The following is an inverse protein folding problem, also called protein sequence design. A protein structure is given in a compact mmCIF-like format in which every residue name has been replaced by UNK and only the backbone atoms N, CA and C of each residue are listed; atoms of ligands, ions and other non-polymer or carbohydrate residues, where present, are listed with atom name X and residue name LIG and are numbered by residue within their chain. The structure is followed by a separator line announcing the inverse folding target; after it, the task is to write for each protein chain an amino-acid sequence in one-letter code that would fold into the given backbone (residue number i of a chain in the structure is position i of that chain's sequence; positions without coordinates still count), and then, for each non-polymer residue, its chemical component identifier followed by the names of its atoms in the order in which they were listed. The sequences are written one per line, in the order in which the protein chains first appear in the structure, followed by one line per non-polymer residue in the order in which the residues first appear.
data_IF_971873625129
#
_entry.id   IF_971873625129
#
_cell.length_a   1.000
_cell.length_b   1.000
_cell.length_c   1.000
_cell.angle_alpha   90.00
_cell.angle_beta   90.00
_cell.angle_gamma   90.00
#
_symmetry.space_group_name_H-M   'P 1'
#
loop_
_entity.id
_entity.type
_entity.pdbx_description
1 polymer ?
#
# COMPACT_ATOMS: atom_id res chain seq x y z
N UNK A 1 40.44 -15.86 68.54
CA UNK A 1 40.35 -15.01 67.03
C UNK A 1 41.14 -15.96 65.94
N UNK A 2 40.63 -16.94 65.22
CA UNK A 2 40.90 -18.15 64.49
C UNK A 2 41.02 -17.09 62.98
N UNK A 3 42.25 -16.69 62.32
CA UNK A 3 42.27 -15.91 60.99
C UNK A 3 42.76 -17.51 60.02
N UNK A 4 41.38 -17.91 59.41
CA UNK A 4 41.52 -18.65 57.95
C UNK A 4 42.50 -17.46 56.93
N UNK A 5 43.54 -18.03 56.51
CA UNK A 5 44.62 -17.44 55.99
C UNK A 5 43.66 -18.23 54.32
N UNK A 6 43.29 -17.35 53.70
CA UNK A 6 42.73 -17.90 51.86
C UNK A 6 43.39 -18.03 51.26
N UNK A 7 44.09 -19.32 51.13
CA UNK A 7 45.02 -19.47 49.93
C UNK A 7 45.19 -19.09 48.71
N UNK A 8 45.76 -18.40 48.29
CA UNK A 8 45.26 -17.47 46.59
C UNK A 8 45.00 -18.84 45.89
N UNK A 9 44.43 -18.27 45.15
CA UNK A 9 43.94 -19.43 43.95
C UNK A 9 45.21 -19.36 42.85
N UNK A 10 45.64 -21.05 42.46
CA UNK A 10 46.69 -20.86 41.36
C UNK A 10 46.28 -20.66 40.32
N UNK A 11 46.97 -20.30 39.10
CA UNK A 11 46.81 -19.96 37.83
C UNK A 11 45.92 -20.50 37.00
N UNK A 12 46.02 -21.86 37.04
CA UNK A 12 44.83 -22.53 36.49
C UNK A 12 43.86 -22.73 36.82
N UNK A 13 43.46 -22.40 38.29
CA UNK A 13 41.96 -21.55 38.74
C UNK A 13 41.68 -20.57 38.06
N UNK A 14 42.41 -19.63 38.23
CA UNK A 14 42.02 -18.32 37.78
C UNK A 14 41.71 -18.57 35.76
N UNK A 15 42.43 -19.14 35.55
CA UNK A 15 42.47 -19.57 33.84
C UNK A 15 40.94 -20.08 33.40
N UNK A 16 40.61 -20.90 34.30
CA UNK A 16 39.26 -21.84 34.48
C UNK A 16 38.30 -20.79 34.78
N UNK A 17 38.35 -20.10 35.44
CA UNK A 17 37.36 -19.53 35.90
C UNK A 17 37.24 -18.14 34.58
N UNK A 18 37.89 -17.48 34.26
CA UNK A 18 38.01 -16.57 32.67
C UNK A 18 37.60 -17.47 32.07
N UNK A 19 37.91 -17.99 31.69
CA UNK A 19 37.39 -19.07 30.44
C UNK A 19 35.63 -19.46 30.75
N UNK A 20 35.51 -19.80 31.76
CA UNK A 20 34.07 -19.93 32.01
C UNK A 20 33.41 -18.92 31.64
N UNK A 21 33.48 -17.83 32.58
CA UNK A 21 33.08 -16.38 32.65
C UNK A 21 33.15 -16.14 31.24
N UNK A 22 33.91 -16.06 30.12
CA UNK A 22 34.45 -15.53 28.57
C UNK A 22 33.05 -16.51 28.28
N UNK A 23 32.80 -17.74 28.08
CA UNK A 23 32.17 -18.50 27.81
C UNK A 23 30.55 -17.87 28.00
N UNK A 24 30.68 -17.85 29.27
CA UNK A 24 28.81 -17.16 29.75
C UNK A 24 29.03 -16.00 29.31
N UNK A 25 29.76 -15.02 28.96
CA UNK A 25 29.53 -13.55 28.27
C UNK A 25 29.08 -14.22 26.59
N UNK A 26 29.77 -14.48 26.18
CA UNK A 26 29.93 -14.97 24.80
C UNK A 26 28.36 -15.84 24.36
N UNK A 27 27.70 -16.97 25.31
CA UNK A 27 26.60 -17.45 25.39
C UNK A 27 25.53 -16.20 25.76
N UNK A 28 25.68 -15.70 26.35
CA UNK A 28 24.90 -13.99 26.72
C UNK A 28 24.66 -13.16 25.66
N UNK A 29 25.79 -12.83 24.59
CA UNK A 29 25.64 -12.25 23.76
C UNK A 29 25.45 -12.87 22.36
N UNK A 30 25.42 -14.42 22.32
CA UNK A 30 24.91 -15.43 21.16
C UNK A 30 23.42 -15.38 21.16
N UNK A 31 22.87 -15.34 22.42
CA UNK A 31 21.43 -15.23 22.69
C UNK A 31 20.66 -14.06 22.54
N UNK A 32 21.34 -13.30 22.78
CA UNK A 32 20.60 -11.57 22.22
C UNK A 32 20.48 -11.38 20.62
N UNK A 33 21.54 -11.70 20.29
CA UNK A 33 21.96 -11.46 18.92
C UNK A 33 20.86 -12.59 18.20
N UNK A 34 20.51 -13.26 18.81
CA UNK A 34 19.67 -14.26 17.82
C UNK A 34 18.16 -13.83 18.15
N UNK A 35 18.05 -13.11 19.16
CA UNK A 35 16.78 -12.49 20.47
C UNK A 35 15.76 -12.20 19.22
N UNK A 36 15.00 -11.90 18.55
CA UNK A 36 13.81 -11.00 17.94
C UNK A 36 13.02 -10.46 19.21
N UNK A 37 13.44 -8.74 19.46
CA UNK A 37 12.66 -8.47 20.28
C UNK A 37 11.41 -7.68 19.23
N UNK A 38 10.51 -8.18 19.72
CA UNK A 38 8.93 -7.50 18.77
C UNK A 38 8.25 -6.98 20.00
N UNK A 39 7.89 -5.72 19.83
CA UNK A 39 7.43 -4.62 20.49
C UNK A 39 5.60 -5.06 19.84
N UNK A 40 5.12 -5.83 19.65
CA UNK A 40 3.96 -5.69 18.86
C UNK A 40 2.70 -6.37 20.04
N UNK A 41 1.70 -6.26 19.88
CA UNK A 41 0.71 -6.34 20.93
C UNK A 41 0.39 -8.16 20.75
N UNK A 42 1.10 -8.80 19.83
CA UNK A 42 0.61 -10.18 20.00
C UNK A 42 1.03 -10.89 21.18
N UNK A 43 1.82 -10.03 21.84
CA UNK A 43 2.39 -11.00 23.48
C UNK A 43 1.15 -11.09 24.10
N UNK A 44 0.35 -10.03 23.75
CA UNK A 44 -0.98 -9.86 24.77
C UNK A 44 -2.02 -10.75 24.25
N UNK A 45 -2.19 -11.36 23.23
CA UNK A 45 -2.80 -11.98 22.78
C UNK A 45 -3.25 -13.45 23.03
N UNK A 46 -4.17 -14.31 23.49
CA UNK A 46 -4.37 -15.70 24.15
C UNK A 46 -3.55 -16.75 23.44
N UNK A 47 -2.84 -17.67 23.95
CA UNK A 47 -1.88 -18.36 23.37
C UNK A 47 -2.71 -19.38 22.27
N UNK A 48 -3.84 -19.59 22.40
CA UNK A 48 -4.85 -20.53 22.05
C UNK A 48 -6.09 -20.13 21.87
N UNK A 49 -6.30 -19.66 20.46
CA UNK A 49 -7.74 -18.66 19.88
C UNK A 49 -8.40 -20.12 19.41
N UNK A 50 -9.77 -20.12 19.71
CA UNK A 50 -10.96 -20.45 19.32
C UNK A 50 -10.96 -19.94 17.48
N UNK A 51 -11.13 -21.26 17.05
CA UNK A 51 -11.07 -20.84 14.86
C UNK A 51 -11.50 -19.45 14.61
N UNK A 52 -12.81 -19.43 15.56
CA UNK A 52 -13.68 -18.29 14.46
C UNK A 52 -12.47 -16.71 15.37
N UNK A 53 -11.80 -16.58 16.64
CA UNK A 53 -11.03 -15.93 17.10
C UNK A 53 -10.03 -15.84 15.98
N UNK A 54 -9.15 -16.56 15.85
CA UNK A 54 -8.36 -17.09 14.94
C UNK A 54 -8.39 -16.16 13.57
N UNK A 55 -9.13 -16.45 13.08
CA UNK A 55 -9.44 -15.91 11.81
C UNK A 55 -9.12 -13.99 11.66
N UNK A 56 -10.16 -13.82 12.72
CA UNK A 56 -10.31 -12.09 13.24
C UNK A 56 -9.10 -11.43 14.16
N UNK A 57 -8.58 -12.62 14.61
CA UNK A 57 -6.31 -12.11 15.25
C UNK A 57 -5.54 -11.90 13.75
N UNK A 58 -5.60 -13.10 13.16
CA UNK A 58 -4.84 -13.11 11.75
C UNK A 58 -5.33 -11.72 10.60
N UNK A 59 -6.44 -11.29 10.84
CA UNK A 59 -6.95 -10.46 9.90
C UNK A 59 -6.38 -8.90 10.80
N UNK A 60 -6.62 -9.13 12.00
CA UNK A 60 -5.92 -7.59 12.76
C UNK A 60 -4.30 -7.72 12.76
N UNK A 61 -3.73 -8.47 12.56
CA UNK A 61 -2.21 -8.76 12.63
C UNK A 61 -1.41 -8.53 11.19
N UNK A 62 -2.44 -9.31 9.83
CA UNK A 62 -1.93 -9.33 8.70
C UNK A 62 -2.58 -8.83 8.01
N UNK A 63 -3.77 -8.14 8.25
CA UNK A 63 -4.93 -7.60 7.01
C UNK A 63 -3.89 -6.21 7.06
N UNK A 64 -4.71 -5.76 5.83
CA UNK A 64 -4.11 -4.54 4.80
C UNK A 64 -4.61 -3.30 5.90
N UNK A 65 -5.43 -3.36 6.66
CA UNK A 65 -5.26 -2.27 7.71
C UNK A 65 -4.33 -2.28 9.07
N UNK A 66 -3.44 -3.26 9.16
CA UNK A 66 -2.78 -3.53 9.77
C UNK A 66 -1.17 -2.94 9.36
N UNK A 67 -0.96 -2.79 8.10
CA UNK A 67 -0.01 -2.43 7.28
C UNK A 67 -0.09 -1.01 6.56
N UNK A 68 -1.16 -0.54 6.84
CA UNK A 68 -1.68 0.81 6.10
C UNK A 68 -0.88 2.14 7.03
N UNK A 69 -0.01 3.05 6.15
CA UNK A 69 0.01 4.22 7.00
C UNK A 69 -0.74 5.25 6.52
N UNK A 70 -1.40 5.75 6.98
CA UNK A 70 -1.79 7.44 6.70
C UNK A 70 -1.42 8.43 7.19
N UNK A 71 -0.96 9.25 6.17
CA UNK A 71 -0.25 10.55 6.41
C UNK A 71 -0.87 11.60 6.00
N UNK A 72 -0.74 12.76 6.81
CA UNK A 72 -1.35 14.32 6.52
C UNK A 72 -0.39 15.39 6.62
N UNK A 73 -0.59 15.83 5.85
CA UNK A 73 0.12 16.82 5.60
C UNK A 73 -0.45 18.46 5.77
N UNK A 74 0.03 18.73 7.09
CA UNK A 74 -0.35 20.37 7.20
C UNK A 74 0.10 21.85 7.15
N UNK A 75 -0.26 22.93 6.92
CA UNK A 75 0.82 23.85 7.05
C UNK A 75 0.71 24.43 5.59
N UNK A 76 2.25 24.91 5.50
CA UNK A 76 2.24 25.81 4.13
C UNK A 76 2.15 26.85 4.05
N UNK A 77 2.45 27.52 2.87
CA UNK A 77 1.67 28.85 2.47
C UNK A 77 0.35 29.14 1.89
N UNK A 78 0.38 27.62 0.84
CA UNK A 78 -1.27 27.65 0.49
C UNK A 78 -1.62 26.10 0.13
N UNK A 79 -2.69 25.63 -0.22
CA UNK A 79 -2.60 24.17 -0.86
C UNK A 79 -2.02 23.78 -2.21
N UNK A 80 -1.54 25.05 -3.37
CA UNK A 80 -0.91 24.23 -3.70
C UNK A 80 0.52 23.76 -3.48
N UNK A 81 1.26 24.55 -2.61
CA UNK A 81 2.37 24.06 -2.15
C UNK A 81 2.14 22.46 -1.07
N UNK A 82 0.66 22.67 -0.55
CA UNK A 82 0.69 21.16 -0.02
C UNK A 82 0.67 19.92 -1.17
N UNK A 83 -0.17 20.67 -1.96
CA UNK A 83 0.15 19.63 -3.24
C UNK A 83 1.25 18.97 -3.60
N UNK A 84 2.11 20.08 -4.31
CA UNK A 84 3.40 19.47 -3.98
C UNK A 84 4.15 19.20 -3.27
N UNK A 85 4.07 19.26 -1.99
CA UNK A 85 5.07 18.62 -0.97
C UNK A 85 4.28 17.13 -0.80
N UNK A 86 3.02 16.86 -1.27
CA UNK A 86 2.06 15.58 -1.17
C UNK A 86 3.17 15.10 -2.50
N UNK A 87 2.83 15.31 -3.61
CA UNK A 87 3.48 14.49 -5.03
C UNK A 87 4.99 14.47 -4.75
N UNK A 88 6.06 15.22 -4.02
CA UNK A 88 7.28 15.12 -3.86
C UNK A 88 7.08 13.99 -2.84
N UNK A 89 6.67 13.90 -1.67
CA UNK A 89 6.70 12.74 -1.00
C UNK A 89 6.46 11.39 -1.08
N UNK A 90 5.49 11.64 -2.09
CA UNK A 90 4.70 10.02 -2.63
C UNK A 90 5.65 9.62 -3.56
N UNK A 91 6.03 10.40 -4.31
CA UNK A 91 7.37 10.05 -5.60
C UNK A 91 8.24 9.16 -5.07
N UNK A 92 8.90 10.21 -3.59
CA UNK A 92 10.11 9.33 -2.65
C UNK A 92 9.63 8.23 -1.92
N UNK A 93 8.51 7.88 -1.84
CA UNK A 93 7.96 6.50 -0.84
C UNK A 93 7.79 5.66 -1.86
N UNK A 94 7.34 6.00 -3.33
CA UNK A 94 7.33 5.13 -4.17
C UNK A 94 8.46 4.20 -5.09
N UNK A 95 9.66 5.15 -4.89
CA UNK A 95 10.80 5.17 -5.20
C UNK A 95 11.81 4.53 -4.35
N UNK A 96 11.49 4.58 -2.84
CA UNK A 96 12.72 3.83 -2.17
C UNK A 96 12.14 2.14 -2.34
N UNK A 97 11.39 1.90 -2.59
CA UNK A 97 10.88 0.46 -2.50
C UNK A 97 10.41 -0.35 -1.42
N UNK A 98 10.32 0.49 -0.49
CA UNK A 98 9.73 0.00 0.91
C UNK A 98 8.50 0.15 0.99
N UNK A 99 7.42 0.84 0.01
CA UNK A 99 6.04 0.43 0.27
C UNK A 99 5.43 0.06 -1.03
N UNK A 100 4.71 -0.95 -1.67
CA UNK A 100 3.98 -1.91 -2.23
C UNK A 100 2.57 -0.93 -3.15
N UNK A 101 2.27 -0.11 -2.41
CA UNK A 101 1.45 1.30 -3.21
C UNK A 101 1.67 2.11 -2.36
N UNK A 102 1.88 3.34 -3.06
CA UNK A 102 1.42 4.72 -2.15
C UNK A 102 0.01 5.63 -3.41
N UNK A 103 -0.59 6.43 -2.24
CA UNK A 103 -1.79 6.53 -3.28
C UNK A 103 -2.04 7.81 -2.06
N UNK A 104 -1.86 9.37 -3.23
CA UNK A 104 -1.99 10.55 -2.92
C UNK A 104 -3.43 11.11 -3.73
N UNK A 105 -3.69 10.84 -4.30
CA UNK A 105 -5.12 10.97 -5.38
C UNK A 105 -4.03 11.79 -6.86
N UNK A 106 -2.91 11.73 -6.63
CA UNK A 106 -1.97 12.31 -8.12
C UNK A 106 -2.13 11.02 -9.25
N UNK A 107 -2.79 11.29 -10.31
CA UNK A 107 -2.83 11.00 -11.51
C UNK A 107 -1.99 10.66 -12.32
N UNK A 108 -1.04 11.46 -11.93
CA UNK A 108 0.39 11.63 -13.40
C UNK A 108 1.06 10.37 -13.29
N UNK A 109 1.05 9.71 -12.91
CA UNK A 109 1.29 8.38 -12.94
C UNK A 109 0.72 7.09 -13.77
N UNK A 110 -0.31 7.87 -13.87
CA UNK A 110 -1.41 6.42 -14.54
C UNK A 110 -1.08 6.12 -16.14
N UNK A 111 -0.21 7.11 -16.61
CA UNK A 111 0.05 6.94 -17.59
C UNK A 111 0.03 5.50 -18.45
N UNK A 112 1.00 4.45 -17.85
CA UNK A 112 1.39 3.66 -18.58
C UNK A 112 0.30 2.65 -17.63
N UNK A 113 -0.36 2.41 -16.90
CA UNK A 113 -1.74 1.85 -16.43
C UNK A 113 -2.62 2.49 -17.59
N UNK A 114 -3.12 3.43 -18.06
CA UNK A 114 -4.13 3.92 -18.90
C UNK A 114 -4.11 3.17 -20.41
N UNK A 115 -2.82 2.84 -20.54
CA UNK A 115 -1.84 2.54 -22.12
C UNK A 115 -2.67 0.73 -22.27
N UNK A 116 -2.07 -0.04 -20.79
CA UNK A 116 -2.55 -1.16 -20.42
C UNK A 116 -3.74 -1.60 -20.20
N UNK A 117 -5.00 -0.93 -20.05
CA UNK A 117 -6.30 -0.92 -19.58
C UNK A 117 -6.68 -0.41 -21.65
N UNK A 118 -6.06 0.12 -22.19
CA UNK A 118 -6.58 0.49 -23.04
C UNK A 118 -6.59 -0.46 -24.48
N UNK A 119 -4.92 -1.19 -24.03
CA UNK A 119 -4.25 -2.02 -25.46
C UNK A 119 -5.62 -3.63 -24.52
N UNK A 120 -5.78 -3.60 -23.62
CA UNK A 120 -6.26 -4.78 -23.31
C UNK A 120 -7.53 -4.98 -22.90
N UNK A 121 -8.65 -3.86 -23.33
CA UNK A 121 -10.24 -3.38 -23.26
C UNK A 121 -11.17 -4.68 -23.33
N UNK A 122 -10.83 -5.41 -24.22
CA UNK A 122 -11.74 -6.73 -24.79
C UNK A 122 -11.44 -7.41 -23.98
N UNK A 123 -10.64 -7.55 -22.56
CA UNK A 123 -10.05 -8.40 -21.89
C UNK A 123 -10.28 -7.72 -20.44
N UNK A 124 -10.51 -6.69 -20.21
CA UNK A 124 -10.64 -6.37 -19.39
C UNK A 124 -12.55 -6.24 -18.96
N UNK A 125 -13.33 -5.69 -20.24
CA UNK A 125 -14.35 -5.07 -19.43
C UNK A 125 -15.30 -6.09 -19.60
N UNK A 126 -16.12 -5.86 -19.01
CA UNK A 126 -17.69 -6.42 -18.37
C UNK A 126 -18.25 -7.18 -19.40
N UNK A 127 -18.33 -6.49 -20.69
CA UNK A 127 -19.30 -6.60 -21.37
C UNK A 127 -18.94 -7.23 -23.00
N UNK A 128 -18.05 -7.72 -22.68
CA UNK A 128 -17.21 -8.80 -23.68
C UNK A 128 -18.05 -9.98 -23.45
N UNK A 129 -18.93 -9.98 -24.25
CA UNK A 129 -20.04 -11.09 -24.74
C UNK A 129 -20.38 -11.50 -26.15
N UNK A 130 -20.41 -12.75 -26.21
CA UNK A 130 -20.52 -13.47 -27.82
C UNK A 130 -22.12 -12.05 -28.10
N UNK A 131 -22.57 -12.21 -27.57
CA UNK A 131 -24.09 -11.04 -28.23
C UNK A 131 -23.52 -9.93 -28.63
N UNK A 132 -22.64 -9.30 -27.76
CA UNK A 132 -21.98 -8.11 -28.15
C UNK A 132 -21.20 -7.55 -29.65
N UNK A 133 -21.08 -8.99 -30.10
CA UNK A 133 -20.06 -9.07 -30.58
C UNK A 133 -20.66 -9.53 -32.08
N UNK A 134 -22.25 -9.72 -31.79
CA UNK A 134 -23.06 -9.96 -32.96
C UNK A 134 -23.18 -8.82 -33.90
N UNK A 135 -23.68 -9.02 -35.04
CA UNK A 135 -23.58 -6.92 -36.32
C UNK A 135 -24.83 -6.85 -35.40
N UNK A 136 -25.99 -7.37 -34.67
CA UNK A 136 -26.93 -6.24 -33.73
C UNK A 136 -26.30 -6.04 -33.00
N UNK A 137 -25.50 -6.61 -31.93
CA UNK A 137 -24.83 -5.77 -30.76
C UNK A 137 -23.27 -4.59 -30.77
N UNK A 138 -22.74 -5.00 -32.23
CA UNK A 138 -21.59 -4.26 -32.73
C UNK A 138 -22.25 -2.80 -33.31
N UNK A 139 -23.52 -2.54 -33.88
CA UNK A 139 -24.20 -1.73 -34.46
C UNK A 139 -24.93 -1.17 -32.98
N UNK A 140 -25.26 -1.85 -32.13
CA UNK A 140 -26.11 -0.93 -30.79
C UNK A 140 -24.88 -0.16 -30.18
N UNK A 141 -23.65 -0.67 -30.05
CA UNK A 141 -22.24 -0.32 -29.47
C UNK A 141 -21.74 0.84 -30.01
N UNK A 142 -21.42 0.70 -31.26
CA UNK A 142 -21.40 1.94 -31.80
C UNK A 142 -21.98 3.00 -32.00
N UNK A 143 -23.60 2.63 -32.32
CA UNK A 143 -24.14 3.75 -32.04
C UNK A 143 -24.48 4.74 -30.75
N UNK A 144 -24.31 3.60 -29.63
CA UNK A 144 -24.33 4.57 -28.41
C UNK A 144 -23.04 5.38 -27.87
N UNK A 145 -21.87 4.75 -28.76
CA UNK A 145 -20.48 5.75 -28.75
C UNK A 145 -20.76 7.08 -29.54
N UNK A 146 -21.30 6.76 -30.45
CA UNK A 146 -22.12 7.63 -31.60
C UNK A 146 -22.40 8.93 -30.82
N UNK A 147 -24.04 8.52 -30.40
CA UNK A 147 -24.35 8.89 -29.15
C UNK A 147 -23.86 9.71 -27.93
N UNK A 148 -22.83 9.38 -27.49
CA UNK A 148 -22.11 10.08 -26.35
C UNK A 148 -21.17 10.95 -27.02
N UNK A 149 -21.02 11.36 -28.05
CA UNK A 149 -20.04 12.76 -28.85
C UNK A 149 -20.85 13.60 -29.09
N UNK A 150 -22.46 13.29 -28.60
CA UNK A 150 -23.16 14.47 -28.71
C UNK A 150 -23.43 15.30 -27.32
N UNK A 151 -22.69 14.40 -26.48
CA UNK A 151 -22.49 15.12 -25.06
C UNK A 151 -21.56 16.10 -24.49
N UNK A 152 -21.61 16.57 -22.79
CA UNK A 152 -20.68 17.42 -22.54
C UNK A 152 -18.95 16.21 -22.69
N UNK A 153 -19.36 14.97 -22.63
CA UNK A 153 -18.05 13.87 -22.78
C UNK A 153 -17.60 13.88 -24.05
N UNK A 154 -18.38 14.16 -25.77
CA UNK A 154 -17.75 14.21 -26.53
C UNK A 154 -16.11 14.34 -26.80
N UNK A 155 -15.61 14.98 -26.26
CA UNK A 155 -14.43 15.58 -26.35
C UNK A 155 -13.16 14.62 -25.71
N UNK A 156 -13.78 13.72 -24.73
CA UNK A 156 -12.82 12.63 -24.27
C UNK A 156 -12.88 11.59 -25.22
N UNK A 157 -14.05 11.10 -25.76
CA UNK A 157 -14.49 10.02 -26.60
C UNK A 157 -14.30 10.29 -28.01
N UNK A 158 -14.11 11.31 -28.41
CA UNK A 158 -13.65 11.53 -30.02
C UNK A 158 -12.23 11.54 -30.70
N UNK A 159 -11.30 11.13 -29.93
CA UNK A 159 -9.75 10.94 -30.20
C UNK A 159 -9.44 9.27 -29.84
N UNK A 160 -10.45 9.19 -29.73
CA UNK A 160 -10.28 7.23 -28.94
C UNK A 160 -11.67 6.31 -29.86
N UNK A 161 -12.34 7.01 -30.37
CA UNK A 161 -13.33 6.41 -31.61
C UNK A 161 -12.59 5.81 -32.57
N UNK A 162 -11.65 5.84 -33.15
CA UNK A 162 -11.17 5.23 -34.17
C UNK A 162 -10.46 4.19 -33.95
N UNK A 163 -10.16 4.01 -32.70
CA UNK A 163 -9.51 2.79 -32.14
C UNK A 163 -10.24 1.80 -31.14
N UNK A 164 -11.11 2.62 -30.28
CA UNK A 164 -12.50 2.17 -29.39
C UNK A 164 -14.03 2.21 -30.06
N UNK A 165 -14.44 1.60 -31.08
CA UNK A 165 -15.48 2.28 -31.82
C UNK A 165 -16.62 1.40 -30.48
N UNK A 166 -16.36 0.46 -29.59
CA UNK A 166 -17.51 0.07 -29.01
C UNK A 166 -17.70 0.80 -27.52
N UNK A 167 -16.47 1.88 -27.61
CA UNK A 167 -16.88 2.00 -26.05
C UNK A 167 -16.09 1.20 -25.27
N UNK A 168 -15.40 0.58 -24.83
CA UNK A 168 -14.94 -0.69 -23.69
C UNK A 168 -14.13 0.05 -22.98
N UNK A 169 -13.00 1.27 -23.33
CA UNK A 169 -12.38 1.61 -22.30
C UNK A 169 -12.86 2.86 -21.76
N UNK A 170 -14.09 3.73 -22.25
CA UNK A 170 -14.89 3.89 -21.34
C UNK A 170 -16.32 3.30 -20.24
N UNK A 171 -16.58 1.67 -20.21
CA UNK A 171 -16.65 0.81 -19.55
C UNK A 171 -16.07 0.63 -18.78
N UNK A 172 -14.80 0.44 -18.94
CA UNK A 172 -13.93 0.50 -17.61
C UNK A 172 -13.42 1.01 -17.06
N UNK A 173 -13.58 2.63 -17.32
CA UNK A 173 -13.31 3.80 -16.06
C UNK A 173 -14.46 4.04 -16.02
N UNK A 174 -15.56 3.77 -16.16
CA UNK A 174 -17.15 4.07 -15.12
C UNK A 174 -16.87 2.80 -14.21
N UNK A 175 -16.71 1.50 -14.44
CA UNK A 175 -16.21 0.78 -13.38
C UNK A 175 -15.40 0.63 -12.16
N UNK A 176 -14.23 1.60 -12.67
CA UNK A 176 -12.94 1.95 -11.68
C UNK A 176 -13.31 3.08 -11.04
N UNK A 177 -14.89 3.77 -11.18
CA UNK A 177 -14.76 5.17 -10.65
C UNK A 177 -15.36 4.89 -9.04
N UNK A 178 -14.85 5.21 -7.47
CA UNK A 178 -15.17 4.17 -6.79
C UNK A 178 -16.49 5.31 -6.27
N UNK A 179 -17.08 3.95 -5.44
CA UNK A 179 -18.56 4.86 -4.95
C UNK A 179 -18.09 6.02 -4.10
N UNK A 180 -17.21 6.27 -3.50
CA UNK A 180 -16.57 7.75 -2.54
C UNK A 180 -15.08 7.53 -2.75
N UNK A 181 -14.50 8.88 -3.46
CA UNK A 181 -13.37 8.84 -3.17
C UNK A 181 -13.13 10.21 -2.19
N UNK A 182 -11.99 10.83 -1.66
CA UNK A 182 -11.72 11.60 -1.33
C UNK A 182 -11.87 12.48 -1.74
N UNK A 183 -11.73 14.14 -0.86
CA UNK A 183 -12.12 15.15 -1.80
C UNK A 183 -10.28 15.65 -2.35
N UNK A 184 -10.80 16.02 -3.79
CA UNK A 184 -9.36 16.55 -4.15
C UNK A 184 -9.47 17.72 -4.78
N UNK A 185 -8.39 18.07 -4.19
CA UNK A 185 -7.77 20.28 -4.57
C UNK A 185 -6.31 20.29 -4.83
N UNK A 186 -6.22 20.47 -6.07
CA UNK A 186 -4.94 20.70 -7.05
C UNK A 186 -4.40 19.60 -7.12
N UNK A 187 -5.18 18.27 -7.58
CA UNK A 187 -4.99 16.99 -7.74
C UNK A 187 -4.07 16.23 -6.95
N UNK A 188 -4.42 16.56 -5.82
CA UNK A 188 -4.12 15.22 -4.70
C UNK A 188 -5.19 15.30 -3.49
N UNK A 189 -5.00 14.37 -2.85
CA UNK A 189 -6.33 13.99 -2.01
C UNK A 189 -6.42 14.70 -0.69
N UNK A 190 -7.27 15.57 -0.21
CA UNK A 190 -7.31 16.42 0.83
C UNK A 190 -8.94 15.95 2.12
N UNK A 191 -8.17 16.16 3.49
CA UNK A 191 -9.67 16.15 4.53
C UNK A 191 -10.65 16.80 3.95
N UNK A 192 -11.85 16.42 4.17
CA UNK A 192 -13.06 16.87 4.05
C UNK A 192 -13.31 18.26 5.14
N UNK A 193 -12.29 17.72 6.45
CA UNK A 193 -12.61 19.01 7.48
C UNK A 193 -11.84 19.85 8.20
N UNK A 194 -10.40 19.67 7.02
CA UNK A 194 -8.92 20.24 8.09
C UNK A 194 -8.43 20.69 6.45
N UNK A 195 -7.65 21.53 6.71
CA UNK A 195 -7.21 21.99 4.93
C UNK A 195 -5.95 20.87 5.68
N UNK A 196 -5.80 19.92 4.94
CA UNK A 196 -4.64 19.08 4.91
C UNK A 196 -4.41 17.74 3.60
N UNK A 197 -2.94 17.41 3.36
CA UNK A 197 -3.43 16.83 1.87
C UNK A 197 -3.17 15.35 2.73
N UNK A 198 -3.74 14.28 2.01
CA UNK A 198 -3.86 13.28 2.41
C UNK A 198 -2.73 11.96 1.57
N UNK A 199 -2.13 11.02 2.39
CA UNK A 199 -1.53 10.03 1.51
C UNK A 199 -1.38 8.99 2.36
N UNK A 200 -1.59 7.77 1.51
CA UNK A 200 -2.11 6.59 1.98
C UNK A 200 -0.48 5.62 1.39
#
# INVERSE_FOLDING_TARGET
MTAATSAAPGRGRRALVLIVWLLAVLAGVAVISRTQFSADLSAFLPASPDARQRVLIEQLQSGVASRTLMLGIEGGRDAAQRADVSRALGKAMRSSGLFEQVQNGDTSDWQEAGTFVFDHRYHLSPDVTPERFSEAGLRDAIVDTLSMLGTPAGNLVRPLFERDPTGETQRIAEALIPASSPRTENGVWVSRTVPRAMLL
#
